data_IF_937696167489
#
_entry.id   IF_937696167489
#
_cell.length_a   1.000
_cell.length_b   1.000
_cell.length_c   1.000
_cell.angle_alpha   90.00
_cell.angle_beta   90.00
_cell.angle_gamma   90.00
#
_symmetry.space_group_name_H-M   'P 1'
#
loop_
_entity.id
_entity.type
_entity.pdbx_description
1 polymer ?
#
# COMPACT_ATOMS: atom_id res chain seq x y z
N UNK A 1 -11.19 -6.67 -1.22
CA UNK A 1 -11.35 -5.30 -2.39
C UNK A 1 -11.60 -4.47 -2.33
N UNK A 2 -12.59 -4.27 -1.39
CA UNK A 2 -13.28 -2.72 -1.26
C UNK A 2 -12.02 -1.89 -1.09
N UNK A 3 -11.62 -2.18 0.20
CA UNK A 3 -10.76 -1.39 1.27
C UNK A 3 -9.66 -1.49 0.04
N UNK A 4 -8.74 -2.11 -0.53
CA UNK A 4 -7.97 -2.04 -1.42
C UNK A 4 -7.82 -1.53 -2.90
N UNK A 5 -9.30 -1.13 -3.00
CA UNK A 5 -9.64 -0.17 -4.06
C UNK A 5 -9.61 1.39 -3.97
N UNK A 6 -10.45 1.37 -2.39
CA UNK A 6 -10.23 2.94 -1.85
C UNK A 6 -8.86 3.51 -1.35
N UNK A 7 -7.74 2.13 -0.85
CA UNK A 7 -6.66 3.25 -0.88
C UNK A 7 -6.35 3.43 -2.19
N UNK A 8 -6.38 2.61 -3.64
CA UNK A 8 -5.77 3.22 -4.65
C UNK A 8 -6.28 4.28 -4.74
N UNK A 9 -7.65 4.32 -4.95
CA UNK A 9 -8.12 5.70 -5.72
C UNK A 9 -7.97 7.03 -4.51
N UNK A 10 -7.18 6.85 -3.39
CA UNK A 10 -7.24 7.84 -2.12
C UNK A 10 -8.53 8.23 -1.81
N UNK A 11 -9.71 7.96 -2.34
CA UNK A 11 -10.86 8.24 -1.76
C UNK A 11 -12.49 7.34 -1.74
N UNK A 12 -13.48 7.31 -1.16
CA UNK A 12 -14.34 6.10 -0.89
C UNK A 12 -15.08 6.16 -2.26
N UNK A 13 -15.23 6.93 -2.89
CA UNK A 13 -16.41 7.18 -4.43
C UNK A 13 -15.19 6.79 -5.56
N UNK A 14 -14.18 7.25 -5.56
CA UNK A 14 -13.36 6.54 -6.75
C UNK A 14 -13.68 5.14 -6.60
N UNK A 15 -12.90 5.02 -4.86
CA UNK A 15 -12.92 3.17 -4.60
C UNK A 15 -13.83 2.43 -4.80
N UNK A 16 -14.90 3.33 -4.41
CA UNK A 16 -16.41 2.10 -4.37
C UNK A 16 -16.45 1.80 -6.08
N UNK A 17 -16.54 2.86 -7.19
CA UNK A 17 -16.21 2.72 -8.39
C UNK A 17 -15.35 1.48 -9.15
N UNK A 18 -14.26 1.93 -8.86
CA UNK A 18 -12.96 0.81 -9.06
C UNK A 18 -13.05 -0.19 -8.55
N UNK A 19 -13.89 -0.88 -7.53
CA UNK A 19 -14.73 -2.03 -6.65
C UNK A 19 -15.35 -2.92 -7.84
N UNK A 20 -16.52 -2.06 -8.06
CA UNK A 20 -17.89 -2.46 -9.05
C UNK A 20 -17.50 -2.39 -10.42
N UNK A 21 -16.30 -1.53 -11.04
CA UNK A 21 -16.06 -2.16 -12.34
C UNK A 21 -15.15 -3.36 -12.32
N UNK A 22 -14.34 -3.32 -11.31
CA UNK A 22 -13.13 -4.62 -10.93
C UNK A 22 -14.24 -5.69 -11.14
N UNK A 23 -15.56 -5.72 -10.59
CA UNK A 23 -16.33 -7.27 -10.81
C UNK A 23 -16.84 -7.45 -11.69
N UNK A 24 -17.37 -6.01 -12.46
CA UNK A 24 -17.87 -6.74 -13.72
C UNK A 24 -17.06 -7.07 -14.51
N UNK A 25 -15.25 -6.43 -14.71
CA UNK A 25 -14.55 -7.08 -15.50
C UNK A 25 -13.88 -8.60 -15.26
N UNK A 26 -13.81 -8.68 -14.02
CA UNK A 26 -13.76 -9.90 -13.41
C UNK A 26 -15.17 -11.28 -14.25
N UNK A 27 -16.36 -10.45 -14.30
CA UNK A 27 -17.15 -11.19 -14.46
C UNK A 27 -17.48 -12.10 -15.89
N UNK A 28 -16.49 -11.16 -16.82
CA UNK A 28 -16.60 -11.09 -18.48
C UNK A 28 -15.18 -12.13 -18.58
N UNK A 29 -14.09 -12.27 -17.38
CA UNK A 29 -12.77 -13.29 -17.30
C UNK A 29 -13.27 -14.42 -16.76
N UNK A 30 -15.09 -14.99 -16.45
CA UNK A 30 -15.70 -16.09 -15.77
C UNK A 30 -15.77 -17.26 -16.68
N UNK A 31 -14.21 -17.90 -18.03
CA UNK A 31 -14.74 -18.78 -18.34
C UNK A 31 -15.48 -20.15 -17.80
N UNK A 32 -16.04 -20.99 -17.61
CA UNK A 32 -16.28 -21.69 -16.85
C UNK A 32 -16.21 -22.61 -15.77
N UNK A 33 -14.70 -22.79 -15.53
CA UNK A 33 -13.68 -23.04 -14.51
C UNK A 33 -12.79 -22.30 -13.51
N UNK A 34 -13.08 -21.14 -13.57
CA UNK A 34 -12.36 -20.15 -12.70
C UNK A 34 -12.86 -19.32 -12.10
N UNK A 35 -12.55 -20.42 -10.73
CA UNK A 35 -12.58 -19.56 -9.55
C UNK A 35 -12.08 -18.09 -9.07
N UNK A 36 -12.58 -16.79 -9.08
CA UNK A 36 -12.31 -15.76 -9.40
C UNK A 36 -11.25 -15.34 -7.63
N UNK A 37 -10.38 -15.82 -7.96
CA UNK A 37 -9.25 -15.16 -6.78
C UNK A 37 -9.29 -13.80 -6.45
N UNK A 38 -8.94 -13.53 -5.17
CA UNK A 38 -8.60 -12.65 -4.71
C UNK A 38 -7.46 -11.80 -4.93
N UNK A 39 -6.42 -12.46 -5.80
CA UNK A 39 -5.29 -12.06 -6.20
C UNK A 39 -5.63 -11.92 -7.93
N UNK A 40 -6.75 -12.14 -8.31
CA UNK A 40 -7.16 -11.66 -9.88
C UNK A 40 -7.51 -10.38 -9.86
N UNK A 41 -8.70 -10.35 -8.54
CA UNK A 41 -9.36 -9.37 -8.14
C UNK A 41 -8.67 -8.12 -8.11
N UNK A 42 -7.63 -8.26 -7.09
CA UNK A 42 -6.68 -6.99 -7.04
C UNK A 42 -5.54 -6.54 -8.15
N UNK A 43 -5.52 -7.73 -9.30
CA UNK A 43 -4.42 -7.41 -10.44
C UNK A 43 -5.68 -6.69 -10.88
N UNK A 44 -7.06 -7.23 -11.59
CA UNK A 44 -7.75 -5.93 -12.43
C UNK A 44 -8.14 -4.83 -11.88
N UNK A 45 -8.70 -4.47 -10.65
CA UNK A 45 -8.54 -3.19 -9.91
C UNK A 45 -7.24 -2.44 -9.98
N UNK A 46 -6.02 -3.17 -9.84
CA UNK A 46 -4.68 -2.26 -9.87
C UNK A 46 -4.20 -1.44 -11.75
N UNK A 47 -4.95 -2.52 -12.68
CA UNK A 47 -5.03 -2.38 -13.96
C UNK A 47 -5.89 -0.61 -13.94
N UNK A 48 -7.06 -1.26 -13.60
CA UNK A 48 -8.27 -0.68 -13.99
C UNK A 48 -7.69 0.51 -13.41
N UNK A 49 -7.22 1.21 -12.18
CA UNK A 49 -7.26 2.09 -11.55
C UNK A 49 -5.98 3.51 -12.46
N UNK A 50 -4.97 2.50 -12.53
CA UNK A 50 -3.75 3.05 -13.86
C UNK A 50 -4.45 3.57 -14.97
N UNK A 51 -5.08 2.68 -15.76
CA UNK A 51 -5.87 3.61 -16.43
C UNK A 51 -6.79 4.65 -16.18
N UNK A 52 -7.62 5.01 -15.53
CA UNK A 52 -8.39 5.93 -14.65
C UNK A 52 -7.23 7.20 -14.42
N UNK A 53 -5.97 6.92 -14.09
CA UNK A 53 -4.63 8.17 -13.57
C UNK A 53 -4.26 8.55 -15.01
N UNK A 54 -4.61 7.89 -16.21
CA UNK A 54 -3.79 7.77 -17.56
C UNK A 54 -4.94 8.94 -17.98
N UNK A 55 -6.30 8.29 -17.50
CA UNK A 55 -7.42 9.16 -18.91
C UNK A 55 -7.42 10.81 -18.03
N UNK A 56 -7.69 10.60 -16.34
CA UNK A 56 -7.48 11.73 -15.76
C UNK A 56 -6.61 12.81 -16.29
N UNK A 57 -4.82 12.08 -16.10
CA UNK A 57 -3.90 13.16 -16.99
C UNK A 57 -3.97 13.60 -17.99
N UNK A 58 -4.70 12.91 -19.06
CA UNK A 58 -5.18 13.36 -20.32
C UNK A 58 -6.06 14.65 -20.22
N UNK A 59 -6.96 14.58 -19.33
CA UNK A 59 -7.86 15.13 -19.11
C UNK A 59 -7.50 17.07 -18.80
N UNK A 60 -6.84 16.53 -17.75
CA UNK A 60 -6.47 17.56 -17.17
C UNK A 60 -5.31 18.52 -17.77
N UNK A 61 -4.71 18.20 -18.66
CA UNK A 61 -4.05 18.75 -19.63
C UNK A 61 -5.19 19.28 -20.71
N UNK A 62 -5.95 18.91 -20.97
CA UNK A 62 -7.11 19.18 -21.83
C UNK A 62 -7.92 20.64 -21.12
N UNK A 63 -8.11 20.73 -19.61
CA UNK A 63 -8.86 21.70 -18.88
C UNK A 63 -8.04 22.71 -18.07
N UNK A 64 -6.66 22.87 -18.25
CA UNK A 64 -5.97 23.74 -17.68
C UNK A 64 -5.95 24.93 -17.43
N UNK A 65 -6.99 25.62 -17.61
CA UNK A 65 -7.80 27.08 -17.53
C UNK A 65 -8.75 27.50 -16.58
N UNK A 66 -9.17 26.55 -15.81
CA UNK A 66 -10.54 26.77 -14.88
C UNK A 66 -10.83 26.53 -13.46
N UNK A 67 -10.19 25.72 -12.38
CA UNK A 67 -10.66 24.90 -11.35
C UNK A 67 -9.99 24.81 -10.13
N UNK A 68 -8.85 25.47 -9.96
CA UNK A 68 -7.61 25.05 -8.99
C UNK A 68 -8.08 25.02 -7.38
N UNK A 69 -9.14 25.21 -6.66
CA UNK A 69 -9.27 25.77 -5.42
C UNK A 69 -10.22 24.43 -4.82
N UNK A 70 -10.51 23.73 -5.46
CA UNK A 70 -11.60 23.33 -4.60
C UNK A 70 -11.49 21.83 -4.67
N UNK A 71 -10.75 21.11 -5.65
CA UNK A 71 -10.22 19.76 -5.99
C UNK A 71 -8.84 19.26 -4.67
N UNK A 72 -8.15 20.55 -4.27
CA UNK A 72 -7.20 20.25 -3.30
C UNK A 72 -7.49 20.24 -1.53
N UNK A 73 -8.73 20.90 -1.24
CA UNK A 73 -9.03 20.07 -0.12
C UNK A 73 -9.58 18.26 -0.11
N UNK A 74 -10.35 18.40 -1.01
CA UNK A 74 -10.79 16.77 -0.67
C UNK A 74 -10.13 15.95 -1.15
N UNK A 75 -8.53 15.99 -2.02
CA UNK A 75 -7.41 15.65 -2.12
C UNK A 75 -6.65 15.50 -0.77
N UNK A 76 -6.46 16.37 0.36
CA UNK A 76 -6.15 16.46 1.15
C UNK A 76 -6.35 15.89 2.31
N UNK A 77 -7.99 15.56 2.62
CA UNK A 77 -8.80 14.97 3.48
C UNK A 77 -8.21 13.45 3.11
N UNK A 78 -8.26 12.78 1.80
CA UNK A 78 -8.26 11.67 1.63
C UNK A 78 -7.01 11.17 1.45
N UNK A 79 -5.97 12.05 1.85
CA UNK A 79 -4.33 11.51 1.69
C UNK A 79 -4.16 11.06 3.08
N UNK A 80 -5.12 11.82 3.84
CA UNK A 80 -4.97 11.60 5.57
C UNK A 80 -5.10 10.62 6.25
N UNK A 81 -6.21 10.50 5.49
CA UNK A 81 -6.91 8.70 5.74
C UNK A 81 -6.62 7.88 4.95
N UNK A 82 -5.85 7.95 3.73
CA UNK A 82 -4.84 6.91 3.19
C UNK A 82 -3.60 6.42 4.20
N UNK A 83 -2.97 7.62 5.10
CA UNK A 83 -2.01 7.88 5.41
C UNK A 83 -2.00 6.70 7.01
N UNK A 84 -3.11 7.23 7.46
CA UNK A 84 -3.74 6.54 8.78
C UNK A 84 -4.38 5.44 8.67
N UNK A 85 -4.77 4.54 7.43
CA UNK A 85 -4.91 3.59 7.48
C UNK A 85 -3.66 2.61 7.08
N UNK A 86 -2.52 3.59 6.32
CA UNK A 86 -1.52 2.81 6.30
C UNK A 86 -0.79 2.10 7.76
N UNK A 87 -0.81 2.88 8.78
CA UNK A 87 -0.30 2.98 9.36
C UNK A 87 -1.41 2.46 10.97
N UNK A 88 -2.60 1.73 10.87
CA UNK A 88 -3.30 1.51 11.46
C UNK A 88 -3.22 0.20 11.22
N UNK A 89 -3.24 -0.74 10.39
CA UNK A 89 -3.11 -1.58 9.50
C UNK A 89 -2.10 -2.57 8.79
N UNK A 90 -0.84 -1.93 9.26
CA UNK A 90 0.14 -2.62 8.88
C UNK A 90 1.53 -2.10 9.63
N UNK A 91 2.30 -3.05 9.70
CA UNK A 91 3.62 -3.25 10.50
C UNK A 91 4.58 -2.22 9.59
N UNK A 92 5.32 -1.61 10.44
CA UNK A 92 6.17 -0.74 9.98
C UNK A 92 6.97 -0.44 8.61
N UNK A 93 7.22 -2.23 8.36
CA UNK A 93 7.97 -2.62 7.14
C UNK A 93 6.77 -2.85 5.98
N UNK A 94 5.74 -3.45 6.75
CA UNK A 94 4.77 -3.06 5.73
C UNK A 94 4.31 -2.43 5.04
N UNK A 95 3.42 -1.73 5.81
CA UNK A 95 3.62 0.24 5.54
C UNK A 95 4.42 0.32 4.28
N UNK A 96 6.07 1.01 4.09
CA UNK A 96 6.69 1.22 3.66
C UNK A 96 6.58 0.02 2.03
N UNK A 97 6.80 -0.98 2.16
CA UNK A 97 6.66 -1.96 1.24
C UNK A 97 5.28 -2.03 0.53
N UNK A 98 4.43 -1.53 0.78
CA UNK A 98 2.97 -1.48 0.30
C UNK A 98 2.99 -0.07 -0.06
N UNK A 99 3.44 1.14 0.60
CA UNK A 99 3.45 2.41 -0.26
C UNK A 99 4.20 2.40 -1.43
N UNK A 100 5.45 2.25 -1.35
CA UNK A 100 6.33 2.09 -2.73
C UNK A 100 5.97 1.53 -3.44
N UNK A 101 5.34 -0.08 -3.46
CA UNK A 101 4.59 -0.91 -4.26
C UNK A 101 3.50 -0.21 -5.06
N UNK A 102 2.13 0.22 -4.19
CA UNK A 102 1.02 0.68 -4.58
C UNK A 102 1.05 2.09 -4.76
N UNK A 103 1.78 3.09 -4.32
CA UNK A 103 1.87 4.22 -4.61
C UNK A 103 2.60 4.66 -5.96
N UNK A 104 4.40 4.28 -5.32
CA UNK A 104 5.35 4.36 -6.38
C UNK A 104 5.48 3.67 -7.34
N UNK A 105 4.95 2.39 -7.79
CA UNK A 105 5.21 1.12 -8.69
C UNK A 105 6.59 0.63 -8.52
N UNK A 106 6.70 0.92 -7.53
CA UNK A 106 8.52 0.61 -7.79
C UNK A 106 8.22 -1.30 -7.92
N UNK A 107 9.48 -1.95 -8.25
CA UNK A 107 9.42 -3.29 -8.76
C UNK A 107 10.00 -4.09 -7.38
N UNK A 108 9.65 -5.62 -6.95
CA UNK A 108 9.94 -6.34 -6.49
C UNK A 108 11.05 -6.18 -5.70
N UNK A 109 12.28 -6.10 -6.90
CA UNK A 109 13.68 -6.08 -6.91
C UNK A 109 14.24 -4.64 -6.19
N UNK A 110 13.48 -3.78 -6.77
CA UNK A 110 13.91 -2.58 -5.89
C UNK A 110 13.43 -2.51 -5.09
N UNK A 111 12.67 -2.66 -4.34
CA UNK A 111 12.54 -2.45 -2.88
C UNK A 111 13.56 -3.45 -2.19
N UNK A 112 13.43 -4.78 -2.78
CA UNK A 112 14.56 -5.62 -1.89
C UNK A 112 15.65 -4.87 -2.05
N UNK A 113 16.33 -3.92 -2.59
CA UNK A 113 17.62 -3.35 -2.71
C UNK A 113 17.63 -1.92 -1.54
N UNK A 114 16.35 -1.52 -1.64
CA UNK A 114 16.16 -0.35 -1.13
C UNK A 114 15.99 -0.80 0.49
N UNK A 115 15.37 -1.73 0.68
CA UNK A 115 15.19 -2.23 2.70
C UNK A 115 16.88 -3.70 2.57
N UNK A 116 17.47 -3.37 2.14
CA UNK A 116 18.66 -4.14 1.41
C UNK A 116 17.89 -5.86 2.86
N UNK A 117 16.90 -6.39 1.56
CA UNK A 117 16.01 -7.64 2.15
C UNK A 117 16.01 -8.44 0.69
N UNK A 118 15.28 -9.79 0.84
CA UNK A 118 15.35 -10.08 -0.18
C UNK A 118 13.98 -10.44 -0.98
N UNK A 119 13.85 -10.42 -2.32
CA UNK A 119 12.37 -10.20 -3.22
C UNK A 119 11.62 -11.50 -2.65
N UNK A 120 11.87 -11.91 -1.99
CA UNK A 120 10.95 -13.20 -1.81
C UNK A 120 10.42 -12.92 0.01
N UNK A 121 11.20 -11.71 0.79
CA UNK A 121 10.95 -11.62 1.83
C UNK A 121 9.66 -10.08 1.67
N UNK A 122 10.14 -9.36 0.61
CA UNK A 122 9.09 -8.11 -0.16
C UNK A 122 7.64 -8.69 -0.39
N UNK A 123 7.92 -9.90 -1.51
CA UNK A 123 6.44 -10.52 -1.71
C UNK A 123 5.65 -11.10 -0.27
N UNK A 124 6.37 -11.68 0.28
CA UNK A 124 5.70 -12.24 1.55
C UNK A 124 5.07 -10.93 2.70
N UNK A 125 5.82 -10.27 2.66
CA UNK A 125 5.55 -8.93 3.55
C UNK A 125 3.94 -8.42 2.67
N UNK A 126 4.33 -7.99 1.20
CA UNK A 126 3.24 -7.41 0.21
C UNK A 126 1.87 -8.39 0.96
N UNK A 127 1.78 -9.48 -0.18
CA UNK A 127 0.80 -10.49 0.32
C UNK A 127 0.30 -10.68 1.68
N UNK A 128 0.92 -10.50 2.82
CA UNK A 128 0.04 -10.77 4.00
C UNK A 128 -0.46 -9.10 4.49
N UNK A 129 -0.08 -8.06 4.21
CA UNK A 129 -0.63 -6.62 3.95
C UNK A 129 -1.72 -6.80 3.04
N UNK A 130 -1.81 -7.41 1.92
CA UNK A 130 -3.27 -7.41 1.34
C UNK A 130 -4.10 -8.19 1.80
N UNK A 131 -3.74 -9.31 2.13
CA UNK A 131 -4.64 -10.13 3.48
C UNK A 131 -5.08 -8.98 4.44
N UNK A 132 -4.76 -8.57 5.23
CA UNK A 132 -5.26 -7.54 5.69
C UNK A 132 -6.36 -7.13 5.30
N UNK A 133 -5.45 -6.23 4.66
CA UNK A 133 -7.10 -5.62 3.75
C UNK A 133 -8.74 -5.98 3.30
N UNK A 134 -8.01 -7.35 2.98
CA UNK A 134 -8.70 -8.57 2.50
C UNK A 134 -10.18 -8.81 3.58
N UNK A 135 -9.61 -8.97 4.76
CA UNK A 135 -10.21 -9.25 5.83
C UNK A 135 -10.88 -8.46 6.68
N UNK A 136 -11.20 -7.02 6.28
CA UNK A 136 -11.43 -6.49 6.74
C UNK A 136 -10.77 -5.68 8.30
N UNK A 137 -9.90 -5.92 8.73
CA UNK A 137 -9.46 -4.61 9.24
C UNK A 137 -9.86 -5.06 10.86
N UNK A 138 -10.46 -6.08 11.55
CA UNK A 138 -10.33 -6.35 12.67
C UNK A 138 -8.85 -5.61 13.27
N UNK A 139 -8.99 -4.52 14.15
CA UNK A 139 -7.64 -4.11 14.52
C UNK A 139 -6.78 -4.79 15.45
N UNK A 140 -5.78 -5.72 14.40
CA UNK A 140 -4.50 -6.66 14.46
C UNK A 140 -4.39 -5.14 15.55
N UNK A 141 -3.57 -5.75 16.95
CA UNK A 141 -2.84 -4.69 17.64
C UNK A 141 -1.60 -4.37 17.25
N UNK A 142 -1.65 -3.40 16.16
CA UNK A 142 -0.43 -3.28 15.09
C UNK A 142 0.63 -2.32 16.45
N UNK A 143 -0.40 -1.80 17.01
CA UNK A 143 0.85 -1.06 18.37
C UNK A 143 1.97 -1.53 18.78
N UNK A 144 2.14 -2.46 19.32
CA UNK A 144 2.99 -3.69 19.68
C UNK A 144 4.24 -3.05 18.58
N UNK A 145 3.90 -3.29 17.13
CA UNK A 145 5.21 -3.25 16.46
C UNK A 145 5.26 -1.26 16.23
N UNK A 146 4.48 -0.58 16.76
CA UNK A 146 4.78 0.55 16.53
C UNK A 146 5.51 1.54 17.89
N UNK A 147 6.96 1.75 17.86
CA UNK A 147 7.34 3.39 18.33
C UNK A 147 6.26 4.46 17.66
N UNK A 148 6.18 5.54 18.74
CA UNK A 148 4.96 6.44 18.46
C UNK A 148 5.73 7.61 17.74
N UNK A 149 6.84 7.58 18.13
CA UNK A 149 7.92 8.50 17.81
C UNK A 149 8.10 8.35 15.77
N UNK A 150 8.59 6.77 15.91
CA UNK A 150 8.83 6.27 14.98
C UNK A 150 7.40 6.42 13.66
N UNK A 151 5.71 6.37 14.12
CA UNK A 151 4.99 6.30 13.44
C UNK A 151 4.99 7.61 13.17
N UNK A 152 5.16 8.88 14.10
CA UNK A 152 5.26 9.54 13.52
C UNK A 152 5.85 10.37 13.12
N UNK A 153 6.79 10.05 12.62
CA UNK A 153 8.24 10.36 11.79
C UNK A 153 7.74 9.81 10.13
N UNK A 154 7.17 8.54 10.62
CA UNK A 154 6.73 7.86 9.35
C UNK A 154 5.66 8.50 8.55
N UNK A 155 4.69 8.76 9.24
CA UNK A 155 3.18 9.67 8.69
C UNK A 155 3.32 10.58 8.01
N UNK A 156 4.68 11.47 8.60
CA UNK A 156 5.37 13.00 7.67
C UNK A 156 6.05 12.67 6.67
N UNK A 157 6.77 11.53 6.71
CA UNK A 157 7.26 11.13 5.45
C UNK A 157 6.44 10.61 4.28
N UNK A 158 5.22 9.89 4.63
CA UNK A 158 4.07 9.85 3.63
C UNK A 158 3.42 10.83 3.19
N UNK A 159 3.18 11.91 4.03
CA UNK A 159 2.67 12.79 3.90
C UNK A 159 3.71 13.36 2.60
N UNK A 160 4.63 14.10 2.97
CA UNK A 160 5.67 14.68 2.21
C UNK A 160 5.43 14.36 1.14
N UNK A 161 5.99 12.79 0.75
CA UNK A 161 6.02 12.11 -0.53
C UNK A 161 5.15 11.99 -0.90
N UNK A 162 4.16 11.99 -0.57
CA UNK A 162 2.61 12.14 -1.34
C UNK A 162 2.83 13.13 -2.11
N UNK A 163 2.69 14.39 -1.16
CA UNK A 163 2.77 15.43 -1.53
C UNK A 163 3.50 15.77 -2.95
N UNK A 164 4.98 15.62 -2.41
CA UNK A 164 5.93 16.27 -3.22
C UNK A 164 5.63 15.22 -4.61
N UNK A 165 4.94 14.28 -4.82
CA UNK A 165 5.10 12.72 -5.99
C UNK A 165 6.35 12.73 -5.63
N UNK A 166 7.39 12.44 -4.64
CA UNK A 166 8.35 12.14 -5.13
C UNK A 166 8.90 11.47 -3.91
N UNK A 167 9.13 9.86 -4.20
CA UNK A 167 9.61 8.63 -3.16
C UNK A 167 11.04 8.86 -2.69
N UNK A 168 11.74 9.91 -3.44
CA UNK A 168 13.44 9.91 -2.92
C UNK A 168 13.46 10.53 -1.35
N UNK A 169 11.82 11.18 -1.51
CA UNK A 169 12.33 11.63 0.20
C UNK A 169 12.30 10.67 1.50
N UNK A 170 11.30 9.72 1.18
CA UNK A 170 10.80 8.21 1.81
C UNK A 170 12.49 7.65 1.78
N UNK A 171 12.51 7.37 0.56
CA UNK A 171 14.00 6.21 0.76
C UNK A 171 15.01 6.98 1.13
N UNK A 172 15.37 7.95 1.24
CA UNK A 172 16.37 9.00 1.99
C UNK A 172 16.44 8.37 3.38
N UNK A 173 14.93 9.05 4.12
CA UNK A 173 14.97 8.51 5.20
C UNK A 173 14.88 7.43 5.93
N UNK A 174 14.51 6.21 4.88
CA UNK A 174 14.74 4.64 5.31
C UNK A 174 15.48 4.17 6.54
N UNK A 175 17.38 4.82 6.65
CA UNK A 175 18.10 4.17 7.22
C UNK A 175 18.13 4.71 8.55
N UNK A 176 17.53 6.11 9.03
CA UNK A 176 16.97 6.65 10.24
C UNK A 176 15.81 5.48 10.59
N UNK A 177 15.30 4.99 10.34
CA UNK A 177 13.61 3.98 10.63
C UNK A 177 14.02 2.50 11.11
N UNK A 178 14.28 2.31 12.44
CA UNK A 178 15.36 0.97 13.22
C UNK A 178 14.16 -0.30 12.75
N UNK A 179 12.63 0.25 13.01
CA UNK A 179 11.83 -0.74 12.86
C UNK A 179 11.76 -1.14 11.20
N UNK A 180 11.93 -0.25 10.64
CA UNK A 180 11.74 -0.81 8.82
C UNK A 180 12.87 -1.28 8.53
N UNK A 181 13.94 -1.21 8.99
CA UNK A 181 15.78 -2.31 8.62
C UNK A 181 15.91 -2.95 9.50
N UNK A 182 15.66 -3.35 10.53
CA UNK A 182 15.81 -4.31 11.59
C UNK A 182 15.48 -5.44 11.06
N UNK A 183 16.38 -6.77 10.88
CA UNK A 183 16.48 -7.70 11.12
C UNK A 183 16.12 -8.42 11.88
N UNK A 184 14.96 -9.68 11.64
CA UNK A 184 14.02 -9.85 12.84
C UNK A 184 15.21 -11.06 13.41
N UNK A 185 15.16 -10.54 14.78
CA UNK A 185 16.14 -11.23 15.60
C UNK A 185 15.49 -12.42 16.12
N UNK A 186 15.93 -13.42 15.05
CA UNK A 186 15.65 -15.28 15.38
C UNK A 186 16.36 -15.15 16.90
N UNK A 187 16.08 -14.94 17.70
CA UNK A 187 16.03 -15.89 19.19
C UNK A 187 15.92 -17.17 18.93
N UNK A 188 17.11 -18.38 18.45
CA UNK A 188 16.87 -19.75 18.47
C UNK A 188 16.60 -19.98 20.09
N UNK A 189 15.31 -20.47 19.80
CA UNK A 189 15.09 -20.93 21.55
C UNK A 189 14.84 -22.56 20.54
N UNK A 190 15.79 -23.32 20.49
CA UNK A 190 16.02 -24.44 20.34
C UNK A 190 17.30 -24.82 21.71
N UNK A 191 16.74 -24.99 22.65
CA UNK A 191 17.73 -25.53 23.51
C UNK A 191 16.75 -26.92 24.33
N UNK A 192 16.69 -27.90 23.64
CA UNK A 192 15.87 -29.01 24.41
C UNK A 192 16.30 -30.03 22.91
N UNK A 193 17.28 -30.46 23.17
CA UNK A 193 18.04 -31.65 22.74
C UNK A 193 19.61 -32.08 22.97
N UNK A 194 19.52 -31.86 24.20
CA UNK A 194 20.70 -32.81 25.37
C UNK A 194 20.80 -33.32 26.32
N UNK A 195 19.96 -34.46 26.32
CA UNK A 195 19.52 -35.48 27.49
C UNK A 195 19.33 -36.72 27.27
N UNK A 196 20.34 -37.76 26.62
CA UNK A 196 20.42 -39.13 27.11
C UNK A 196 21.28 -39.77 26.31
#
# INVERSE_FOLDING_TARGET
>A
MQQYCRFLAQNAWDGDDIAQETFLKAQRYKGEEHKLSSALLNKIAYHHWIDLVRKRKREVIAEEKGLKQQADKQAFDSKEHSVELLLSQFTPKQAVIFFLKEGFRYQLKEIALILQTSETAVKSNLHRAKQRLEKGGEPFSTDSFWDEKERNELSELFYKTLEAQDPALLIRALPSLKSVIQKPRYTPTCTLCMAA
#
